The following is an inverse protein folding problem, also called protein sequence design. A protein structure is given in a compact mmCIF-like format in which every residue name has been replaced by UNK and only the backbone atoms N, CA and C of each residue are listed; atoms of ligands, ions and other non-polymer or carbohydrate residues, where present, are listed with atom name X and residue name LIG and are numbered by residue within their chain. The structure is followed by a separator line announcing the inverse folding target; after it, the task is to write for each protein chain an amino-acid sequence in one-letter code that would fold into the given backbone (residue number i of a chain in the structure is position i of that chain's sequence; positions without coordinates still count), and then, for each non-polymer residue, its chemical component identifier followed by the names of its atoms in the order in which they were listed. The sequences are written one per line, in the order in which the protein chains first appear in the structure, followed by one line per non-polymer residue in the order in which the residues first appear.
data_IF_179172957801
#
_entry.id   IF_179172957801
#
_cell.length_a   1.000
_cell.length_b   1.000
_cell.length_c   1.000
_cell.angle_alpha   90.00
_cell.angle_beta   90.00
_cell.angle_gamma   90.00
#
_symmetry.space_group_name_H-M   'P 1'
#
loop_
_entity.id
_entity.type
_entity.pdbx_description
1 polymer ?
#
# COMPACT_ATOMS: atom_id res chain seq x y z
N UNK A 1 -27.53 26.14 2.24
CA UNK A 1 -27.80 25.12 3.36
C UNK A 1 -27.27 23.66 2.31
N UNK A 2 -26.13 22.99 2.97
CA UNK A 2 -25.35 22.11 2.66
C UNK A 2 -25.96 20.92 3.53
N UNK A 3 -27.44 20.14 3.15
CA UNK A 3 -27.51 18.95 3.47
C UNK A 3 -26.80 18.17 3.54
N UNK A 4 -26.38 17.76 4.89
CA UNK A 4 -26.23 15.94 5.17
C UNK A 4 -24.84 16.44 5.39
N UNK A 5 -23.92 16.64 5.96
CA UNK A 5 -22.79 16.01 6.96
C UNK A 5 -21.50 15.50 6.24
N UNK A 6 -21.45 15.19 4.79
CA UNK A 6 -20.65 14.50 4.10
C UNK A 6 -20.21 15.33 2.59
N UNK A 7 -19.26 15.01 2.58
CA UNK A 7 -19.22 15.30 0.55
C UNK A 7 -19.69 14.51 0.03
N UNK A 8 -20.27 14.72 -1.01
CA UNK A 8 -21.11 13.99 -2.53
C UNK A 8 -20.06 12.76 -3.04
N UNK A 9 -20.67 11.96 -4.02
CA UNK A 9 -19.92 10.76 -4.71
C UNK A 9 -18.93 11.71 -5.89
N UNK A 10 -19.63 12.39 -6.08
CA UNK A 10 -19.07 13.70 -7.24
C UNK A 10 -17.83 14.72 -7.19
N UNK A 11 -18.33 14.88 -5.72
CA UNK A 11 -16.97 16.06 -4.96
C UNK A 11 -15.84 15.34 -4.60
N UNK A 12 -15.83 14.00 -4.34
CA UNK A 12 -15.16 12.93 -3.73
C UNK A 12 -14.17 12.27 -5.03
N UNK A 13 -14.93 12.43 -5.71
CA UNK A 13 -14.41 11.86 -7.61
C UNK A 13 -13.57 13.06 -8.19
N UNK A 14 -14.18 14.17 -7.74
CA UNK A 14 -13.31 15.16 -8.47
C UNK A 14 -12.24 15.59 -7.66
N UNK A 15 -12.15 15.41 -6.14
CA UNK A 15 -10.91 15.30 -5.57
C UNK A 15 -10.13 14.70 -5.93
N UNK A 16 -10.51 13.42 -6.18
CA UNK A 16 -9.17 12.19 -6.58
C UNK A 16 -8.78 12.69 -7.95
N UNK A 17 -9.49 12.86 -8.96
CA UNK A 17 -9.16 13.06 -10.07
C UNK A 17 -8.44 14.47 -9.89
N UNK A 18 -8.47 15.43 -9.62
CA UNK A 18 -7.64 16.41 -9.61
C UNK A 18 -6.46 16.48 -8.61
N UNK A 19 -6.67 15.89 -7.80
CA UNK A 19 -5.40 15.71 -6.99
C UNK A 19 -4.05 14.54 -7.97
N UNK A 20 -4.55 13.95 -8.68
CA UNK A 20 -4.15 12.94 -9.26
C UNK A 20 -3.62 13.31 -10.35
N UNK A 21 -4.77 14.36 -11.47
CA UNK A 21 -3.67 15.31 -12.28
C UNK A 21 -2.40 15.90 -11.68
N UNK A 22 -2.64 16.76 -10.52
CA UNK A 22 -1.48 17.48 -10.21
C UNK A 22 -0.38 16.87 -9.76
N UNK A 23 -0.58 15.32 -9.15
CA UNK A 23 1.13 14.50 -8.69
C UNK A 23 1.81 14.73 -10.09
N UNK A 24 1.57 14.78 -11.66
CA UNK A 24 2.12 14.53 -12.90
C UNK A 24 2.47 15.90 -12.73
N UNK A 25 2.58 17.11 -12.40
CA UNK A 25 2.88 18.81 -12.50
C UNK A 25 4.32 18.69 -11.72
N UNK A 26 5.14 19.49 -12.37
CA UNK A 26 6.60 19.60 -12.61
C UNK A 26 6.26 20.51 -10.75
N UNK A 27 5.55 21.14 -11.10
CA UNK A 27 5.65 22.53 -9.87
C UNK A 27 4.93 21.51 -8.36
N UNK A 28 4.03 20.64 -8.35
CA UNK A 28 3.59 19.60 -7.65
C UNK A 28 4.52 19.29 -6.90
N UNK A 29 5.52 18.93 -7.79
CA UNK A 29 6.69 17.85 -7.30
C UNK A 29 8.10 18.39 -7.02
N UNK A 30 8.29 19.95 -7.03
CA UNK A 30 8.81 21.25 -7.13
C UNK A 30 8.60 21.61 -5.19
N UNK A 31 7.04 21.53 -4.98
CA UNK A 31 6.60 21.70 -4.15
C UNK A 31 6.90 21.18 -2.68
N UNK A 32 6.57 19.70 -3.15
CA UNK A 32 6.78 18.69 -1.97
C UNK A 32 8.02 18.09 -1.86
N UNK A 33 9.40 18.21 -2.85
CA UNK A 33 10.66 17.95 -2.52
C UNK A 33 10.94 19.24 -1.51
N UNK A 34 10.90 20.75 -2.10
CA UNK A 34 11.21 21.67 -1.29
C UNK A 34 10.74 21.99 0.31
N UNK A 35 9.58 21.23 0.39
CA UNK A 35 9.00 20.94 1.75
C UNK A 35 9.95 19.92 2.63
N UNK A 36 10.32 18.98 2.08
CA UNK A 36 11.24 17.87 2.52
C UNK A 36 12.41 18.22 2.88
N UNK A 37 13.13 19.10 1.91
CA UNK A 37 14.87 19.83 2.05
C UNK A 37 14.50 20.93 3.53
N UNK A 38 12.92 21.48 3.56
CA UNK A 38 13.12 22.62 4.86
C UNK A 38 12.59 21.43 6.03
N UNK A 39 12.56 20.22 6.18
CA UNK A 39 12.33 19.25 6.98
C UNK A 39 10.68 19.39 7.86
N UNK A 40 10.14 19.92 6.58
CA UNK A 40 8.44 19.49 6.65
C UNK A 40 7.66 18.15 6.24
N UNK A 41 7.05 17.21 6.61
CA UNK A 41 6.36 16.51 6.33
C UNK A 41 5.29 16.62 5.12
N UNK A 42 5.65 16.02 3.88
CA UNK A 42 5.32 15.89 2.75
C UNK A 42 4.27 15.54 2.92
N UNK A 43 3.50 14.73 3.74
CA UNK A 43 2.20 14.65 3.67
C UNK A 43 0.95 16.31 4.19
N UNK A 44 1.62 16.96 5.00
CA UNK A 44 1.05 18.41 4.93
C UNK A 44 1.23 19.46 3.77
N UNK A 45 2.48 18.95 3.09
CA UNK A 45 2.10 19.54 1.66
C UNK A 45 0.96 18.81 0.63
N UNK A 46 0.67 17.72 0.43
CA UNK A 46 -0.34 16.64 0.17
C UNK A 46 -1.65 17.36 0.93
N UNK A 47 -1.71 17.31 1.75
CA UNK A 47 -2.81 18.16 2.82
C UNK A 47 -3.44 19.08 2.41
N UNK A 48 -2.58 20.60 2.53
CA UNK A 48 -2.40 21.66 1.94
C UNK A 48 -3.36 21.88 0.19
N UNK A 49 -2.49 20.68 -0.22
CA UNK A 49 -3.51 20.55 -1.84
C UNK A 49 -4.39 20.42 -1.92
N UNK A 50 -5.19 19.09 -1.17
CA UNK A 50 -6.39 18.50 -0.95
C UNK A 50 -7.28 19.92 -0.21
N UNK A 51 -6.76 20.79 0.37
CA UNK A 51 -7.33 22.26 0.66
C UNK A 51 -7.64 23.05 -0.21
N UNK A 52 -6.84 22.89 -1.26
CA UNK A 52 -6.57 23.98 -2.12
C UNK A 52 -7.81 23.58 -2.75
N UNK A 53 -7.87 21.80 -3.38
CA UNK A 53 -8.70 21.45 -4.27
C UNK A 53 -10.42 21.69 -3.51
N UNK A 54 -10.50 21.78 -2.00
CA UNK A 54 -11.63 21.92 -1.56
C UNK A 54 -11.99 23.28 -1.60
N UNK A 55 -11.35 24.18 -1.76
CA UNK A 55 -11.40 25.62 -2.20
C UNK A 55 -11.99 25.71 -3.31
N UNK A 56 -11.40 25.52 -4.24
CA UNK A 56 -12.04 25.11 -5.94
C UNK A 56 -13.36 25.19 -6.05
N UNK A 57 -13.48 23.99 -5.32
CA UNK A 57 -14.92 23.35 -5.21
C UNK A 57 -16.04 23.80 -4.15
N UNK A 58 -15.45 25.43 -3.68
CA UNK A 58 -16.76 25.90 -2.57
C UNK A 58 -16.78 25.77 -1.69
N UNK A 59 -15.58 24.19 -1.20
CA UNK A 59 -15.88 23.60 -0.32
C UNK A 59 -14.90 24.01 0.94
N UNK A 60 -15.63 24.11 2.35
CA UNK A 60 -14.46 24.21 3.59
C UNK A 60 -13.50 23.07 3.74
N UNK A 61 -12.50 23.55 3.54
CA UNK A 61 -10.96 22.79 3.43
C UNK A 61 -11.11 21.87 4.68
N UNK A 62 -11.66 22.42 6.28
CA UNK A 62 -12.01 21.36 7.21
C UNK A 62 -12.68 20.92 7.16
N UNK A 63 -14.09 21.02 6.85
CA UNK A 63 -14.91 19.98 6.69
C UNK A 63 -14.62 19.13 5.47
N UNK A 64 -13.76 19.70 4.46
CA UNK A 64 -13.30 18.44 3.35
C UNK A 64 -12.60 17.58 4.01
N UNK A 65 -11.14 17.60 4.92
CA UNK A 65 -10.96 16.47 5.22
C UNK A 65 -11.68 16.12 6.62
N UNK A 66 -12.18 16.84 7.27
CA UNK A 66 -13.10 15.99 8.35
C UNK A 66 -13.68 14.67 7.42
N UNK A 67 -14.48 15.05 6.23
CA UNK A 67 -15.13 14.08 5.07
C UNK A 67 -14.14 12.94 4.61
N UNK A 68 -12.70 13.36 4.44
CA UNK A 68 -12.27 12.13 4.04
C UNK A 68 -11.69 10.92 5.22
N UNK A 69 -11.46 11.43 6.27
CA UNK A 69 -11.60 10.51 7.71
C UNK A 69 -12.65 9.73 7.30
N UNK A 70 -14.37 9.80 7.07
CA UNK A 70 -15.56 9.20 7.51
C UNK A 70 -15.79 8.70 6.03
N UNK A 71 -15.00 8.76 4.20
CA UNK A 71 -15.35 7.71 3.63
C UNK A 71 -15.44 6.39 3.49
N UNK A 72 -14.72 5.70 4.58
CA UNK A 72 -15.13 4.54 4.15
C UNK A 72 -16.08 3.65 5.14
N UNK A 73 -16.51 4.85 6.61
CA UNK A 73 -17.34 4.23 7.04
C UNK A 73 -19.04 5.24 6.32
N UNK A 74 -18.79 5.68 5.42
CA UNK A 74 -20.55 6.32 4.50
C UNK A 74 -20.60 5.61 3.32
N UNK A 75 -19.60 5.15 2.89
CA UNK A 75 -19.61 4.68 1.31
C UNK A 75 -18.91 3.50 0.90
N UNK A 76 -18.31 2.67 2.18
CA UNK A 76 -18.18 1.15 2.57
C UNK A 76 -19.51 0.62 0.79
N UNK A 77 -20.13 0.52 0.87
CA UNK A 77 -21.20 -0.37 0.26
C UNK A 77 -21.35 0.48 -1.87
N UNK A 78 -20.34 1.69 -1.72
CA UNK A 78 -19.96 2.16 -3.32
C UNK A 78 -18.53 1.40 -3.47
N UNK A 79 -18.64 0.25 -3.28
CA UNK A 79 -17.69 -0.45 -4.62
C UNK A 79 -16.34 0.18 -5.17
N UNK A 80 -17.16 0.86 -6.22
CA UNK A 80 -16.60 1.83 -7.22
C UNK A 80 -16.14 3.22 -6.91
N UNK A 81 -16.72 3.43 -5.70
CA UNK A 81 -15.97 4.83 -5.10
C UNK A 81 -15.17 4.47 -4.28
N UNK A 82 -15.07 3.44 -3.36
CA UNK A 82 -14.33 2.94 -2.51
C UNK A 82 -12.88 2.63 -3.15
N UNK A 83 -13.15 1.88 -4.62
CA UNK A 83 -11.72 1.66 -5.31
C UNK A 83 -11.16 3.07 -5.87
N UNK A 84 -11.24 4.04 -6.12
CA UNK A 84 -11.04 5.35 -6.54
C UNK A 84 -10.87 5.66 -5.13
N UNK A 85 -11.32 5.75 -3.50
CA UNK A 85 -10.48 6.17 -2.74
C UNK A 85 -9.33 6.24 -2.08
N UNK A 86 -8.89 4.34 -2.58
CA UNK A 86 -7.64 3.74 -2.19
C UNK A 86 -6.94 4.13 -3.21
N UNK A 87 -7.39 4.16 -4.40
CA UNK A 87 -6.09 4.22 -5.12
C UNK A 87 -5.65 5.64 -4.70
N UNK A 88 -6.46 7.15 -4.41
CA UNK A 88 -6.18 7.81 -3.97
C UNK A 88 -4.92 8.13 -2.84
N UNK A 89 -5.86 7.29 -1.98
CA UNK A 89 -4.89 7.38 -0.85
C UNK A 89 -3.74 6.08 -1.34
N UNK A 90 -3.34 5.45 -2.09
CA UNK A 90 -2.22 4.73 -2.22
C UNK A 90 -1.54 5.98 -3.16
N UNK A 91 -1.86 6.74 -3.99
CA UNK A 91 -1.06 7.90 -4.88
C UNK A 91 -0.43 8.55 -3.90
N UNK A 92 -1.74 9.16 -3.11
CA UNK A 92 -0.59 10.16 -1.84
C UNK A 92 0.30 9.73 -1.35
N UNK A 93 0.41 8.15 -0.65
CA UNK A 93 1.12 7.79 0.22
C UNK A 93 2.45 7.40 -1.20
N UNK A 94 2.71 7.11 -1.83
CA UNK A 94 3.88 6.83 -3.02
C UNK A 94 4.16 8.62 -3.63
N UNK A 95 3.66 9.23 -3.03
CA UNK A 95 4.22 10.68 -3.92
C UNK A 95 4.54 11.09 -2.49
N UNK A 96 4.37 11.00 -1.17
CA UNK A 96 5.12 11.50 -0.37
C UNK A 96 6.56 10.24 -0.15
N UNK A 97 6.29 9.07 -0.43
CA UNK A 97 7.28 8.10 -0.22
C UNK A 97 8.64 8.76 -1.38
N UNK A 98 8.03 8.97 -2.63
CA UNK A 98 9.19 9.62 -3.79
C UNK A 98 9.73 10.83 -3.44
N UNK A 99 9.28 11.54 -2.53
CA UNK A 99 9.67 12.73 -2.01
C UNK A 99 10.72 12.56 -1.08
N UNK A 100 10.68 11.91 -0.24
CA UNK A 100 11.23 11.38 1.52
C UNK A 100 12.33 11.05 0.66
N UNK A 101 12.28 10.14 -0.14
CA UNK A 101 13.25 8.43 -0.52
C UNK A 101 14.05 9.85 -1.78
N UNK A 102 13.42 10.14 -2.39
CA UNK A 102 14.02 11.04 -3.57
C UNK A 102 13.87 10.10 -5.00
N UNK A 103 13.79 10.27 -6.38
CA UNK A 103 13.24 9.38 -7.26
C UNK A 103 14.23 8.24 -7.91
N UNK A 104 15.31 8.27 -7.42
CA UNK A 104 16.07 6.78 -7.64
C UNK A 104 16.08 6.09 -6.58
N UNK A 105 16.21 6.29 -5.45
CA UNK A 105 15.91 5.37 -4.17
C UNK A 105 14.83 4.86 -4.20
N UNK A 106 13.46 5.47 -4.42
CA UNK A 106 12.18 5.20 -5.00
C UNK A 106 11.90 4.14 -6.14
N UNK A 107 12.62 4.54 -7.21
CA UNK A 107 12.29 3.46 -8.25
C UNK A 107 13.05 2.28 -7.70
N UNK A 108 14.22 2.58 -7.06
CA UNK A 108 15.00 1.22 -6.90
C UNK A 108 13.83 0.50 -5.63
N UNK A 109 13.60 1.02 -4.60
CA UNK A 109 12.45 0.32 -4.10
C UNK A 109 11.44 -0.33 -4.27
N UNK A 110 10.44 0.51 -5.62
CA UNK A 110 9.42 -0.07 -6.31
C UNK A 110 9.99 -1.16 -7.00
N UNK A 111 10.84 -1.60 -7.53
CA UNK A 111 11.54 -2.28 -8.58
C UNK A 111 11.82 -3.70 -7.46
N UNK A 112 12.41 -3.52 -6.49
CA UNK A 112 12.78 -4.30 -5.16
C UNK A 112 11.36 -5.46 -5.05
N UNK A 113 10.19 -4.37 -4.77
CA UNK A 113 8.75 -4.81 -4.10
C UNK A 113 8.34 -5.51 -5.23
N UNK A 114 8.35 -5.22 -6.77
CA UNK A 114 7.83 -5.73 -7.87
C UNK A 114 8.57 -7.20 -7.90
N UNK A 115 9.71 -6.82 -7.90
CA UNK A 115 10.48 -8.28 -7.77
C UNK A 115 10.04 -9.48 -6.93
N UNK A 116 9.83 -8.92 -5.72
CA UNK A 116 10.01 -9.43 -4.34
C UNK A 116 8.31 -10.04 -4.90
N UNK A 117 7.11 -9.55 -5.08
CA UNK A 117 5.79 -10.08 -5.25
C UNK A 117 5.55 -10.81 -6.83
N UNK A 118 6.73 -11.29 -7.68
CA UNK A 118 7.16 -11.98 -8.61
C UNK A 118 7.09 -13.18 -8.02
N UNK A 119 8.51 -13.31 -6.91
CA UNK A 119 8.76 -14.59 -6.57
C UNK A 119 7.84 -14.99 -5.47
N UNK A 120 7.11 -13.95 -4.66
CA UNK A 120 6.04 -14.46 -3.72
C UNK A 120 4.83 -15.69 -4.83
N UNK A 121 4.75 -14.66 -5.95
CA UNK A 121 3.92 -15.58 -6.58
C UNK A 121 4.39 -16.95 -7.51
N UNK A 122 5.70 -16.90 -7.64
CA UNK A 122 6.31 -18.39 -7.84
C UNK A 122 6.25 -19.16 -6.85
N UNK A 123 6.43 -18.70 -5.88
CA UNK A 123 6.56 -19.64 -4.30
C UNK A 123 5.27 -20.10 -4.38
N UNK A 124 3.72 -19.44 -4.58
CA UNK A 124 2.58 -20.24 -4.18
C UNK A 124 2.05 -20.79 -4.95
N UNK A 125 2.43 -20.78 -6.38
CA UNK A 125 2.38 -21.40 -7.85
C UNK A 125 3.47 -22.80 -7.19
N UNK A 126 4.52 -22.87 -7.32
CA UNK A 126 4.99 -24.39 -6.71
C UNK A 126 4.44 -24.96 -5.19
N UNK A 127 3.87 -23.87 -4.07
CA UNK A 127 3.58 -24.32 -3.07
C UNK A 127 2.34 -25.34 -3.46
N UNK A 128 1.64 -25.01 -4.75
CA UNK A 128 0.03 -25.80 -5.07
C UNK A 128 0.30 -26.86 -5.40
N UNK A 129 1.48 -27.18 -5.62
CA UNK A 129 2.06 -28.67 -6.18
C UNK A 129 1.92 -29.64 -5.16
N UNK A 130 2.26 -29.64 -4.51
CA UNK A 130 2.52 -30.47 -2.86
C UNK A 130 0.49 -30.36 -2.16
N UNK A 131 0.32 -31.43 -0.75
CA UNK A 131 -0.45 -31.61 -0.37
C UNK A 131 -0.73 -30.73 0.75
N UNK A 132 -2.29 -30.75 1.01
CA UNK A 132 -2.76 -29.84 1.88
C UNK A 132 -2.18 -29.36 3.21
N UNK A 133 -1.26 -30.61 3.47
CA UNK A 133 -0.69 -31.00 4.71
C UNK A 133 0.66 -30.04 4.79
N UNK A 134 1.08 -30.75 3.69
CA UNK A 134 2.74 -29.91 3.14
C UNK A 134 2.28 -28.24 3.52
N UNK A 135 1.64 -27.69 2.30
CA UNK A 135 1.21 -26.48 2.01
C UNK A 135 1.12 -25.80 3.34
N UNK A 136 0.43 -26.43 4.68
CA UNK A 136 0.18 -25.56 5.41
C UNK A 136 1.41 -25.33 6.31
N UNK A 137 2.36 -26.80 6.44
CA UNK A 137 3.64 -26.60 6.99
C UNK A 137 4.79 -25.27 6.27
N UNK A 138 4.47 -25.55 4.74
CA UNK A 138 4.92 -23.89 4.12
C UNK A 138 4.78 -22.87 5.14
N UNK A 139 3.32 -22.41 4.66
CA UNK A 139 2.79 -21.02 5.38
C UNK A 139 2.93 -21.16 6.93
N UNK A 140 3.15 -21.95 7.59
CA UNK A 140 3.59 -22.13 8.80
C UNK A 140 5.03 -21.53 9.39
N UNK A 141 5.71 -22.01 8.14
CA UNK A 141 7.08 -21.45 8.22
C UNK A 141 7.76 -20.41 7.45
N UNK A 142 6.71 -20.06 6.91
CA UNK A 142 6.77 -18.97 6.42
C UNK A 142 6.33 -17.27 7.48
N UNK A 143 4.93 -18.00 8.07
CA UNK A 143 4.69 -17.23 9.17
C UNK A 143 5.91 -16.85 10.35
N UNK A 144 6.63 -17.98 10.81
CA UNK A 144 7.82 -18.30 11.76
C UNK A 144 8.87 -17.04 11.46
N UNK A 145 8.84 -17.43 10.35
CA UNK A 145 10.22 -16.46 9.32
C UNK A 145 9.46 -14.64 9.19
N UNK A 146 8.71 -14.49 8.77
CA UNK A 146 8.08 -13.11 9.18
C UNK A 146 7.62 -12.49 10.14
N UNK A 147 7.23 -13.18 11.44
CA UNK A 147 7.00 -12.80 13.06
C UNK A 147 8.34 -12.39 13.55
N UNK A 148 9.43 -13.06 13.00
CA UNK A 148 11.11 -13.43 13.21
C UNK A 148 11.99 -12.29 13.09
N UNK A 149 11.34 -11.69 12.07
CA UNK A 149 12.00 -10.41 11.44
C UNK A 149 10.70 -9.24 11.55
N UNK A 150 10.09 -9.31 12.40
CA UNK A 150 9.53 -8.23 12.84
C UNK A 150 8.52 -7.57 11.51
N UNK A 151 7.66 -8.53 10.65
CA UNK A 151 7.15 -8.47 9.64
C UNK A 151 8.07 -7.81 8.54
N UNK A 152 9.26 -7.66 8.43
CA UNK A 152 9.63 -7.63 6.89
C UNK A 152 9.37 -7.64 6.27
N UNK A 153 9.40 -7.24 5.03
CA UNK A 153 8.22 -7.27 4.00
C UNK A 153 9.95 -8.04 2.45
N UNK A 154 10.90 -7.61 3.11
CA UNK A 154 11.76 -8.55 1.92
C UNK A 154 11.72 -9.95 2.50
N UNK A 155 11.75 -10.67 3.74
CA UNK A 155 11.93 -11.99 4.34
C UNK A 155 10.35 -13.15 3.86
N UNK A 156 9.58 -12.20 3.18
CA UNK A 156 8.57 -12.85 2.75
C UNK A 156 8.71 -14.18 2.13
N UNK A 157 9.62 -14.50 1.30
CA UNK A 157 9.91 -15.39 0.26
C UNK A 157 10.79 -16.87 0.74
N UNK A 158 10.11 -17.89 0.61
CA UNK A 158 10.85 -18.87 0.93
C UNK A 158 11.32 -19.58 -0.68
N UNK A 159 12.39 -19.99 -0.55
CA UNK A 159 13.10 -20.66 -2.07
C UNK A 159 12.43 -21.87 -2.36
N UNK A 160 13.15 -22.36 -3.26
CA UNK A 160 12.31 -23.58 -3.87
C UNK A 160 12.80 -25.05 -3.08
N UNK A 161 14.45 -24.68 -2.90
CA UNK A 161 14.75 -25.53 -1.74
C UNK A 161 14.23 -25.79 -0.80
N UNK A 162 14.41 -24.58 0.14
CA UNK A 162 13.08 -24.43 1.45
C UNK A 162 12.02 -25.25 1.34
N UNK A 163 11.15 -25.18 0.62
CA UNK A 163 10.12 -25.73 0.20
C UNK A 163 10.33 -26.97 0.23
N UNK A 164 11.47 -27.52 -0.77
CA UNK A 164 11.19 -29.07 -0.39
C UNK A 164 12.33 -29.47 0.56
N UNK A 165 12.88 -28.45 1.40
CA UNK A 165 13.16 -29.69 2.44
C UNK A 165 12.19 -29.42 3.59
N UNK A 166 11.55 -28.36 3.75
CA UNK A 166 10.05 -28.45 4.61
C UNK A 166 9.33 -29.73 4.34
N UNK A 167 9.03 -30.05 2.76
CA UNK A 167 8.74 -31.25 2.91
C UNK A 167 9.07 -32.57 3.06
N UNK A 168 10.42 -32.56 2.76
CA UNK A 168 10.86 -33.86 3.07
C UNK A 168 11.52 -34.11 4.34
N UNK A 169 11.70 -32.85 5.51
CA UNK A 169 11.79 -33.26 6.70
C UNK A 169 10.20 -33.96 7.13
N UNK A 170 9.28 -33.54 6.69
CA UNK A 170 7.61 -34.36 7.04
C UNK A 170 7.97 -35.82 6.37
N UNK A 171 8.12 -36.13 5.48
CA UNK A 171 8.39 -37.48 4.64
C UNK A 171 9.18 -38.65 5.25
N UNK A 172 10.51 -38.15 6.32
CA UNK A 172 11.58 -38.37 6.74
C UNK A 172 10.50 -39.44 8.03
N UNK A 173 10.73 -40.75 8.14
CA UNK A 173 10.36 -41.11 9.28
C UNK A 173 11.05 -40.74 10.51
N UNK A 174 10.63 -40.15 11.63
CA UNK A 174 11.15 -39.89 12.86
C UNK A 174 11.81 -41.40 13.19
N UNK A 175 12.95 -41.18 13.25
CA UNK A 175 14.05 -42.60 13.76
C UNK A 175 13.74 -42.58 14.88
N UNK A 176 12.91 -43.84 15.59
CA UNK A 176 12.78 -43.96 17.17
C UNK A 176 13.94 -45.07 17.57
N UNK A 177 14.99 -44.87 17.96
CA UNK A 177 16.12 -45.81 18.65
C UNK A 177 15.14 -47.02 19.71
N UNK A 178 15.68 -48.14 19.46
CA UNK A 178 14.77 -49.09 20.33
C UNK A 178 15.58 -48.98 21.70
#
# INVERSE_FOLDING_TARGET
MQNTGMLSREQLLHLFNRFSFLTFQSDFKKRIADAVQDKQEPIAVTTAIQEEIFLEMGIDPSFGISCLGKVNMTYENDRELMIQFYKFVAKEVMTCDEAQLGSDEYAERMRRQELLQEQQLEMLKLMRKFDLDDQSAILEKLRQQMENADFDFEVSVLSAEEIQEIVRRRVSPLYKPR
#
